data_IF_750431635978
#
_entry.id   IF_750431635978
#
_cell.length_a   1.000
_cell.length_b   1.000
_cell.length_c   1.000
_cell.angle_alpha   90.00
_cell.angle_beta   90.00
_cell.angle_gamma   90.00
#
_symmetry.space_group_name_H-M   'P 1'
#
loop_
_entity.id
_entity.type
_entity.pdbx_description
1 polymer ?
#
# COMPACT_ATOMS: atom_id res chain seq x y z
N UNK A 1 11.33 -6.55 20.82
CA UNK A 1 11.27 -7.92 20.28
C UNK A 1 9.62 -7.92 20.23
N UNK A 2 8.83 -7.91 21.05
CA UNK A 2 6.77 -7.95 20.61
C UNK A 2 6.48 -8.43 19.22
N UNK A 3 6.94 -6.96 18.52
CA UNK A 3 6.70 -6.64 17.44
C UNK A 3 6.81 -7.52 16.46
N UNK A 4 8.47 -8.02 16.44
CA UNK A 4 9.22 -9.44 15.67
C UNK A 4 7.95 -11.02 16.31
N UNK A 5 7.98 -11.17 17.08
CA UNK A 5 7.22 -12.32 17.40
C UNK A 5 5.51 -12.25 17.56
N UNK A 6 5.19 -10.99 16.87
CA UNK A 6 3.40 -10.92 16.48
C UNK A 6 3.77 -11.02 15.16
N UNK A 7 4.58 -10.45 14.27
CA UNK A 7 4.91 -10.95 12.81
C UNK A 7 5.45 -12.45 12.56
N UNK A 8 5.98 -12.94 13.58
CA UNK A 8 6.63 -14.59 13.68
C UNK A 8 5.27 -15.19 13.77
N UNK A 9 4.73 -15.36 15.04
CA UNK A 9 3.16 -15.96 15.09
C UNK A 9 2.05 -15.54 13.60
N UNK A 10 2.02 -14.52 13.07
CA UNK A 10 1.20 -14.42 12.24
C UNK A 10 1.63 -15.44 11.00
N UNK A 11 2.82 -14.89 10.77
CA UNK A 11 3.69 -16.24 9.59
C UNK A 11 3.63 -17.43 9.99
N UNK A 12 3.98 -17.88 11.70
CA UNK A 12 3.57 -19.52 11.48
C UNK A 12 1.82 -19.90 11.74
N UNK A 13 0.94 -19.03 11.32
CA UNK A 13 -0.83 -18.81 11.27
C UNK A 13 -1.13 -19.20 9.97
N UNK A 14 0.24 -18.34 9.21
CA UNK A 14 -0.30 -18.36 7.60
C UNK A 14 0.56 -19.92 7.18
N UNK A 15 1.65 -20.11 7.61
CA UNK A 15 2.39 -21.57 6.90
C UNK A 15 1.80 -22.61 7.64
N UNK A 16 1.13 -22.68 8.35
CA UNK A 16 0.64 -23.45 9.93
C UNK A 16 -1.31 -23.65 9.69
N UNK A 17 -1.47 -23.85 8.88
CA UNK A 17 -3.43 -24.27 8.59
C UNK A 17 -4.11 -24.78 10.36
N UNK A 18 -3.31 -26.00 10.52
CA UNK A 18 -3.88 -26.47 11.41
C UNK A 18 -3.78 -25.75 12.83
N UNK A 19 -2.48 -24.99 12.87
CA UNK A 19 -2.05 -24.40 14.46
C UNK A 19 -2.65 -22.89 14.27
N UNK A 20 -3.81 -22.52 13.55
CA UNK A 20 -3.98 -21.17 13.53
C UNK A 20 -4.65 -20.84 14.47
N UNK A 21 -5.47 -21.49 15.30
CA UNK A 21 -5.84 -21.25 16.63
C UNK A 21 -5.10 -21.41 18.12
N UNK A 22 -3.54 -21.42 17.37
CA UNK A 22 -2.90 -21.32 18.80
C UNK A 22 -2.00 -19.58 18.53
N UNK A 23 -1.47 -20.04 17.00
CA UNK A 23 -0.67 -18.78 16.44
C UNK A 23 -1.51 -17.42 16.44
N UNK A 24 -2.54 -17.35 15.69
CA UNK A 24 -3.30 -16.22 15.61
C UNK A 24 -3.35 -15.42 17.18
N UNK A 25 -3.84 -16.01 18.36
CA UNK A 25 -3.72 -15.30 19.52
C UNK A 25 -2.24 -14.70 20.50
N UNK A 26 -1.28 -15.58 19.98
CA UNK A 26 0.07 -15.17 20.32
C UNK A 26 0.05 -14.27 19.21
N UNK A 27 0.10 -13.54 17.97
CA UNK A 27 0.23 -12.31 17.09
C UNK A 27 0.08 -11.22 18.07
N UNK A 28 -1.50 -11.35 18.71
CA UNK A 28 -2.24 -10.46 18.51
C UNK A 28 -1.81 -10.01 20.31
N UNK A 29 -1.42 -10.77 21.01
CA UNK A 29 -0.89 -10.56 22.30
C UNK A 29 0.57 -9.92 22.23
N UNK A 30 1.15 -10.46 21.43
CA UNK A 30 2.35 -9.77 21.59
C UNK A 30 2.34 -8.58 20.63
N UNK A 31 1.42 -8.51 19.64
CA UNK A 31 1.10 -6.86 19.22
C UNK A 31 0.69 -5.77 20.11
N UNK A 32 -0.03 -6.29 20.98
CA UNK A 32 -1.13 -5.15 21.99
C UNK A 32 0.42 -5.19 23.42
N UNK A 33 1.31 -6.13 23.53
CA UNK A 33 2.10 -5.54 24.57
C UNK A 33 3.34 -4.87 24.04
N UNK A 34 3.71 -5.54 22.45
CA UNK A 34 4.33 -4.44 21.75
C UNK A 34 3.89 -2.86 21.86
N UNK A 35 3.24 -2.75 21.34
CA UNK A 35 2.25 -1.44 21.38
C UNK A 35 2.18 -0.94 22.53
N UNK A 36 2.15 -1.26 23.76
CA UNK A 36 1.93 -0.47 24.72
C UNK A 36 3.37 -0.24 25.44
N UNK A 37 4.40 -0.91 25.15
CA UNK A 37 5.83 -0.18 25.35
C UNK A 37 5.78 0.59 24.58
N UNK A 38 5.87 0.70 22.88
CA UNK A 38 6.21 1.04 22.39
C UNK A 38 5.34 2.80 22.49
N UNK A 39 4.48 2.84 23.07
CA UNK A 39 3.51 4.03 23.34
C UNK A 39 4.71 5.13 24.62
N UNK A 40 4.76 3.77 25.60
CA UNK A 40 5.64 4.26 26.98
C UNK A 40 7.08 4.44 26.40
N UNK A 41 7.73 4.10 25.08
CA UNK A 41 8.77 4.81 24.55
C UNK A 41 8.52 5.76 24.03
N UNK A 42 8.02 6.24 23.20
CA UNK A 42 7.35 7.50 22.76
C UNK A 42 6.93 8.85 23.48
N UNK A 43 6.97 8.41 24.99
CA UNK A 43 6.71 9.59 25.91
C UNK A 43 7.93 10.07 26.36
N UNK A 44 9.10 9.42 25.95
CA UNK A 44 10.48 9.83 26.22
C UNK A 44 11.30 10.46 24.71
N UNK A 45 10.45 9.72 23.78
CA UNK A 45 11.29 9.81 21.97
C UNK A 45 12.19 11.33 22.00
N UNK A 46 13.37 11.09 21.58
CA UNK A 46 14.22 12.58 21.40
C UNK A 46 14.69 11.66 19.58
N UNK A 47 15.56 12.51 19.12
CA UNK A 47 16.24 12.62 17.96
C UNK A 47 17.45 11.56 17.94
N UNK A 48 17.84 11.14 19.21
CA UNK A 48 19.11 10.75 19.50
C UNK A 48 18.65 8.97 19.59
N UNK A 49 17.48 8.71 20.26
CA UNK A 49 17.07 7.25 20.00
C UNK A 49 15.96 6.76 19.62
N UNK A 50 16.00 7.42 17.90
CA UNK A 50 14.56 7.00 17.03
C UNK A 50 14.86 6.25 16.25
N UNK A 51 15.78 5.00 16.10
CA UNK A 51 16.24 3.54 15.83
C UNK A 51 14.81 2.73 16.33
N UNK A 52 14.82 2.25 17.89
CA UNK A 52 13.69 1.76 17.88
C UNK A 52 12.75 1.95 17.53
N UNK A 53 12.40 3.16 17.89
CA UNK A 53 11.00 4.07 16.89
C UNK A 53 10.37 3.49 15.78
N UNK A 54 11.44 3.56 14.89
CA UNK A 54 11.33 3.26 13.34
C UNK A 54 11.03 2.33 13.33
N UNK A 55 12.09 0.96 13.58
CA UNK A 55 12.19 -0.64 13.77
C UNK A 55 10.78 -0.91 14.41
N UNK A 56 10.19 -0.97 15.36
CA UNK A 56 9.20 -1.12 15.54
C UNK A 56 8.07 -0.26 14.87
N UNK A 57 8.11 0.17 14.77
CA UNK A 57 6.90 1.08 13.62
C UNK A 57 6.53 0.80 12.28
N UNK A 58 7.64 0.45 11.82
CA UNK A 58 7.97 -0.50 10.48
C UNK A 58 7.05 -1.83 10.50
N UNK A 59 7.45 -2.60 12.00
CA UNK A 59 7.11 -4.06 11.81
C UNK A 59 5.26 -3.97 12.26
N UNK A 60 5.09 -2.69 13.21
CA UNK A 60 3.37 -2.43 13.16
C UNK A 60 2.98 -2.60 11.59
N UNK A 61 3.84 -1.60 10.77
CA UNK A 61 2.84 -1.40 9.57
C UNK A 61 2.88 -2.52 8.58
N UNK A 62 4.08 -3.96 9.20
CA UNK A 62 4.16 -4.80 8.28
C UNK A 62 3.08 -5.61 8.92
N UNK A 63 2.54 -5.78 10.23
CA UNK A 63 1.86 -6.83 10.83
C UNK A 63 0.02 -6.48 10.70
N UNK A 64 -0.02 -5.01 10.48
CA UNK A 64 -1.57 -4.72 9.79
C UNK A 64 -1.53 -5.13 8.42
N UNK A 65 -0.43 -5.07 7.48
CA UNK A 65 -0.86 -5.82 6.27
C UNK A 65 -0.65 -7.38 6.14
N UNK A 66 -0.71 -7.90 6.99
CA UNK A 66 -0.95 -9.39 7.48
C UNK A 66 -2.50 -9.24 7.33
N UNK A 67 -3.11 -8.49 8.04
CA UNK A 67 -4.52 -8.12 8.13
C UNK A 67 -5.66 -9.73 7.60
N UNK A 68 -5.85 -9.61 6.41
CA UNK A 68 -6.45 -10.54 5.59
C UNK A 68 -6.14 -11.81 6.16
N UNK A 69 -4.71 -12.22 6.02
CA UNK A 69 -4.29 -13.75 6.50
C UNK A 69 -4.29 -13.92 7.97
N UNK A 70 -4.99 -12.95 8.94
CA UNK A 70 -4.80 -13.57 10.25
C UNK A 70 -6.43 -13.83 10.41
N UNK A 71 -7.49 -13.27 9.55
CA UNK A 71 -8.93 -13.40 9.66
C UNK A 71 -9.49 -14.63 9.30
N UNK A 72 -10.40 -15.23 10.33
CA UNK A 72 -11.01 -16.72 10.32
C UNK A 72 -11.21 -16.98 8.72
N UNK A 73 -11.96 -16.52 8.68
CA UNK A 73 -12.82 -16.53 6.61
C UNK A 73 -11.84 -16.02 5.82
N UNK A 74 -10.40 -15.64 6.18
CA UNK A 74 -9.59 -14.60 5.88
C UNK A 74 -10.44 -13.45 5.09
N UNK A 75 -11.31 -12.65 5.18
CA UNK A 75 -12.24 -11.26 4.70
C UNK A 75 -12.32 -10.42 5.96
N UNK A 76 -12.29 -9.70 5.22
CA UNK A 76 -12.09 -7.94 6.21
C UNK A 76 -13.58 -7.42 6.27
N UNK A 77 -13.54 -7.15 7.33
CA UNK A 77 -14.76 -6.34 7.24
C UNK A 77 -15.17 -4.96 6.81
N UNK A 78 -14.13 -4.15 7.04
CA UNK A 78 -14.38 -3.01 6.31
C UNK A 78 -12.81 -2.77 5.97
N UNK A 79 -12.65 -3.30 4.80
CA UNK A 79 -11.25 -3.13 3.42
C UNK A 79 -10.50 -1.53 3.57
N UNK A 80 -11.68 -0.80 3.22
CA UNK A 80 -11.27 0.48 2.81
C UNK A 80 -10.95 1.14 4.36
N UNK A 81 -11.41 0.81 5.23
CA UNK A 81 -11.19 1.80 6.56
C UNK A 81 -9.66 1.16 6.79
N UNK A 82 -9.16 -0.18 6.66
CA UNK A 82 -8.16 -1.06 6.58
C UNK A 82 -7.06 -0.47 6.11
N UNK A 83 -7.38 -0.42 4.91
CA UNK A 83 -5.95 0.33 3.93
C UNK A 83 -6.14 1.45 4.41
N UNK A 84 -7.04 2.77 5.14
CA UNK A 84 -6.58 3.84 5.38
C UNK A 84 -5.73 4.22 6.65
N UNK A 85 -6.00 2.89 7.67
CA UNK A 85 -5.09 2.88 8.75
C UNK A 85 -3.81 2.78 8.91
N UNK A 86 -3.86 1.24 7.45
CA UNK A 86 -2.24 1.16 6.70
C UNK A 86 -1.16 2.89 6.73
N UNK A 87 -2.58 3.25 5.42
CA UNK A 87 -1.88 4.77 5.30
C UNK A 87 -1.27 5.55 6.27
N UNK A 88 -2.86 5.55 7.17
CA UNK A 88 -2.23 6.56 8.71
C UNK A 88 -1.11 5.90 9.36
N UNK A 89 -0.64 4.48 9.40
CA UNK A 89 0.62 4.19 10.08
C UNK A 89 1.95 4.73 9.26
N UNK A 90 1.90 4.44 8.17
CA UNK A 90 2.99 4.64 7.20
C UNK A 90 3.30 6.13 7.16
N UNK A 91 2.21 7.28 7.44
CA UNK A 91 2.69 8.45 7.65
C UNK A 91 2.69 8.78 8.70
N UNK A 92 2.16 8.32 9.47
CA UNK A 92 2.83 8.49 10.72
C UNK A 92 4.28 8.07 11.31
N UNK A 93 5.21 7.09 11.10
CA UNK A 93 6.38 6.97 10.60
C UNK A 93 6.97 8.28 9.84
N UNK A 94 6.34 8.91 8.99
CA UNK A 94 7.28 9.98 8.09
C UNK A 94 7.03 11.30 9.40
N UNK A 95 5.97 11.31 9.98
CA UNK A 95 5.74 12.86 10.72
C UNK A 95 6.62 12.50 12.04
N UNK A 96 6.94 11.57 12.39
CA UNK A 96 7.68 11.26 14.23
C UNK A 96 8.92 11.68 13.55
N UNK A 97 9.38 11.02 12.25
CA UNK A 97 10.62 10.93 11.90
C UNK A 97 11.32 11.36 10.69
N UNK A 98 11.14 12.05 10.36
CA UNK A 98 11.10 13.22 9.31
C UNK A 98 12.23 14.24 9.67
N UNK A 99 12.81 14.63 10.85
CA UNK A 99 14.11 15.14 11.13
C UNK A 99 15.39 14.26 10.98
N UNK A 100 15.10 12.58 10.99
CA UNK A 100 15.94 11.31 10.99
C UNK A 100 15.99 10.83 9.63
N UNK A 101 14.96 10.85 8.91
CA UNK A 101 15.09 10.62 7.59
C UNK A 101 16.39 10.59 6.56
N UNK A 102 17.24 11.54 6.63
CA UNK A 102 18.23 11.74 6.19
C UNK A 102 19.55 11.03 6.82
N UNK A 103 19.03 10.67 8.04
CA UNK A 103 20.05 9.83 9.04
C UNK A 103 19.83 8.10 8.57
N UNK A 104 18.99 7.94 7.95
CA UNK A 104 18.13 6.32 8.11
C UNK A 104 18.98 5.70 6.65
N UNK A 105 18.62 6.31 5.86
CA UNK A 105 19.85 6.23 5.01
C UNK A 105 21.20 5.97 4.80
N UNK A 106 21.67 5.91 6.10
CA UNK A 106 23.43 5.76 6.52
C UNK A 106 23.21 4.68 7.44
N UNK A 107 21.74 3.89 7.79
CA UNK A 107 22.46 2.75 8.72
C UNK A 107 21.63 1.71 8.19
N UNK A 108 21.79 0.65 8.73
CA UNK A 108 21.23 -0.89 8.46
C UNK A 108 19.43 -0.70 8.15
N UNK A 109 18.85 0.30 8.42
CA UNK A 109 17.51 0.74 7.44
C UNK A 109 17.24 1.00 6.48
N UNK A 110 18.90 1.37 5.81
CA UNK A 110 18.35 1.99 4.25
C UNK A 110 17.82 1.03 3.43
N UNK A 111 17.80 0.43 3.37
CA UNK A 111 16.96 -1.24 2.38
C UNK A 111 15.53 -0.82 2.70
N UNK A 112 14.84 -0.68 3.87
CA UNK A 112 13.45 -0.16 4.51
C UNK A 112 12.89 0.98 3.52
N UNK A 113 13.81 2.04 3.35
CA UNK A 113 13.55 3.47 2.78
C UNK A 113 14.06 3.10 1.18
N UNK A 114 15.02 2.85 0.77
CA UNK A 114 15.59 2.78 -0.65
C UNK A 114 15.17 2.01 -1.63
N UNK A 115 14.95 0.54 -0.77
CA UNK A 115 14.27 -0.37 -1.66
C UNK A 115 13.44 -0.10 -2.92
N UNK A 116 12.89 1.63 -2.88
CA UNK A 116 11.96 2.61 -3.44
C UNK A 116 13.00 3.20 -4.44
N UNK A 117 14.22 3.83 -3.89
CA UNK A 117 14.40 4.60 -4.57
C UNK A 117 15.91 4.83 -5.00
N UNK A 118 15.83 4.27 -6.72
CA UNK A 118 16.80 4.26 -7.37
C UNK A 118 16.53 5.16 -8.69
N UNK A 119 16.32 6.52 -8.34
CA UNK A 119 15.41 7.60 -9.11
C UNK A 119 16.40 8.69 -8.26
N UNK A 120 17.91 8.36 -8.39
CA UNK A 120 18.85 9.60 -8.38
C UNK A 120 18.94 9.81 -10.15
N UNK A 121 18.13 11.31 -10.27
CA UNK A 121 17.86 11.82 -11.43
C UNK A 121 16.51 11.70 -12.28
N UNK A 122 15.60 12.28 -11.48
CA UNK A 122 14.62 13.02 -12.00
C UNK A 122 14.57 13.78 -13.57
N UNK A 123 15.97 13.86 -13.62
CA UNK A 123 16.46 15.19 -14.85
C UNK A 123 16.51 14.11 -16.09
N UNK A 124 16.23 12.63 -16.26
CA UNK A 124 16.44 12.12 -17.44
C UNK A 124 15.41 10.65 -17.40
N UNK A 125 14.62 10.48 -16.28
CA UNK A 125 13.81 9.55 -16.63
C UNK A 125 12.82 9.69 -17.87
N UNK A 126 12.56 8.91 -18.62
CA UNK A 126 11.40 8.56 -19.53
C UNK A 126 10.12 8.73 -18.73
N UNK A 127 9.49 9.63 -18.69
CA UNK A 127 8.02 9.79 -18.61
C UNK A 127 7.25 8.35 -18.35
N UNK A 128 7.67 7.50 -19.46
CA UNK A 128 6.34 6.33 -19.53
C UNK A 128 7.19 5.07 -20.04
N UNK A 129 8.17 4.46 -19.43
CA UNK A 129 9.00 3.64 -19.85
C UNK A 129 8.90 2.16 -20.06
N UNK A 130 9.26 1.73 -20.87
CA UNK A 130 8.65 0.18 -21.50
C UNK A 130 8.46 -0.66 -20.25
N UNK A 131 7.47 -1.32 -20.20
CA UNK A 131 6.83 -2.20 -18.93
C UNK A 131 7.07 -4.11 -19.53
N UNK A 132 8.12 -4.28 -20.16
CA UNK A 132 8.14 -5.54 -20.98
C UNK A 132 8.89 -6.39 -19.90
N UNK A 133 9.89 -5.93 -19.13
CA UNK A 133 10.13 -6.62 -18.45
C UNK A 133 9.84 -6.14 -16.92
N UNK A 134 8.43 -5.56 -16.73
CA UNK A 134 7.79 -4.81 -15.77
C UNK A 134 7.06 -6.46 -14.77
N UNK A 135 7.08 -5.97 -13.50
CA UNK A 135 5.65 -6.84 -13.02
C UNK A 135 4.23 -6.25 -13.63
N UNK A 136 4.63 -5.10 -13.38
CA UNK A 136 3.13 -4.14 -14.34
C UNK A 136 2.38 -5.09 -15.49
N UNK A 137 0.58 -4.54 -15.97
CA UNK A 137 0.74 -4.74 -17.24
C UNK A 137 0.96 -3.80 -18.31
N UNK A 138 1.79 -4.17 -19.41
CA UNK A 138 1.94 -3.56 -20.73
C UNK A 138 1.53 -2.34 -21.01
N UNK A 139 0.04 -2.22 -20.94
CA UNK A 139 -1.13 -1.28 -20.78
C UNK A 139 -1.23 -0.24 -19.63
N UNK A 140 -0.95 -0.42 -18.57
CA UNK A 140 -0.70 0.23 -17.60
C UNK A 140 -1.00 2.29 -17.79
N UNK A 141 0.36 2.20 -18.75
CA UNK A 141 0.29 3.77 -18.92
C UNK A 141 -0.79 4.04 -19.79
N UNK A 142 -1.60 3.20 -21.16
CA UNK A 142 -2.88 3.77 -21.30
C UNK A 142 -3.99 4.03 -20.47
N UNK A 143 -3.57 2.82 -20.01
CA UNK A 143 -4.97 2.96 -18.61
C UNK A 143 -4.69 4.11 -17.47
N UNK A 144 -3.49 4.48 -17.17
CA UNK A 144 -3.78 5.89 -16.53
C UNK A 144 -3.96 7.27 -17.25
N UNK A 145 -3.55 7.30 -18.60
CA UNK A 145 -3.71 8.11 -19.22
C UNK A 145 -5.24 8.48 -19.55
N UNK A 146 -6.08 7.02 -19.52
CA UNK A 146 -7.54 7.00 -19.47
C UNK A 146 -8.30 7.53 -18.34
N UNK A 147 -7.34 6.99 -17.36
CA UNK A 147 -8.20 7.86 -15.92
C UNK A 147 -8.03 8.91 -16.14
N UNK A 148 -7.31 9.69 -16.29
CA UNK A 148 -6.14 10.96 -15.84
C UNK A 148 -7.71 11.82 -16.90
N UNK A 149 -7.78 11.44 -18.25
CA UNK A 149 -8.88 12.18 -18.90
C UNK A 149 -10.37 12.31 -18.59
N UNK A 150 -10.63 10.87 -18.26
CA UNK A 150 -11.41 10.70 -17.41
C UNK A 150 -12.08 11.54 -16.38
N UNK A 151 -11.15 11.74 -15.07
CA UNK A 151 -11.48 12.65 -14.06
C UNK A 151 -11.04 14.11 -14.37
N UNK A 152 -10.64 14.57 -15.86
CA UNK A 152 -10.19 15.80 -15.61
C UNK A 152 -11.49 16.57 -17.00
N UNK A 153 -12.05 15.42 -17.51
CA UNK A 153 -13.86 16.01 -17.85
C UNK A 153 -14.61 16.26 -16.87
N UNK A 154 -14.95 15.25 -15.97
CA UNK A 154 -15.79 14.96 -14.69
C UNK A 154 -15.86 15.95 -13.81
N UNK A 155 -14.39 15.83 -12.99
CA UNK A 155 -14.07 16.67 -12.12
C UNK A 155 -13.95 18.19 -11.99
N UNK A 156 -14.69 19.27 -11.29
CA UNK A 156 -14.96 20.23 -11.55
C UNK A 156 -12.81 20.80 -10.97
N UNK A 157 -12.91 22.40 -11.71
CA UNK A 157 -10.99 22.22 -11.99
C UNK A 157 -10.68 22.85 -10.02
N UNK A 158 -11.67 23.07 -9.23
CA UNK A 158 -11.14 23.57 -8.19
C UNK A 158 -11.03 22.04 -7.23
N UNK A 159 -11.33 21.00 -7.96
CA UNK A 159 -11.20 19.18 -6.88
C UNK A 159 -10.23 18.68 -7.53
N UNK A 160 -9.78 19.00 -8.98
CA UNK A 160 -8.93 18.19 -10.12
C UNK A 160 -7.97 18.28 -9.04
N UNK A 161 -7.01 19.41 -8.16
CA UNK A 161 -5.58 19.15 -8.43
C UNK A 161 -5.31 17.98 -7.61
N UNK A 162 -5.48 17.79 -6.44
CA UNK A 162 -5.34 16.76 -5.52
C UNK A 162 -5.42 15.15 -6.45
N UNK A 163 -6.22 15.47 -7.31
CA UNK A 163 -6.60 13.50 -8.04
C UNK A 163 -5.54 13.76 -9.17
N UNK A 164 -5.34 14.58 -10.01
CA UNK A 164 -3.85 15.17 -11.06
C UNK A 164 -2.69 14.79 -9.79
N UNK A 165 -2.50 15.37 -8.92
CA UNK A 165 -1.29 14.89 -7.74
C UNK A 165 -1.05 13.53 -7.34
N UNK A 166 -2.42 12.95 -7.41
CA UNK A 166 -2.17 11.44 -6.44
C UNK A 166 -2.11 10.32 -8.04
N UNK A 167 -2.48 10.81 -9.28
CA UNK A 167 -2.38 10.43 -10.46
C UNK A 167 -0.84 10.54 -10.87
N UNK A 168 -0.03 11.41 -10.27
CA UNK A 168 1.33 11.77 -11.06
C UNK A 168 2.27 10.87 -10.24
N UNK A 169 1.44 10.76 -8.62
CA UNK A 169 2.27 10.00 -7.51
C UNK A 169 2.16 8.33 -8.31
N UNK A 170 0.99 7.82 -8.27
CA UNK A 170 1.14 7.05 -9.17
C UNK A 170 1.51 6.19 -10.51
N UNK A 171 1.78 7.06 -11.09
CA UNK A 171 3.05 7.28 -12.60
C UNK A 171 4.13 6.83 -12.00
N UNK A 172 4.49 8.02 -10.99
CA UNK A 172 5.97 8.07 -10.13
C UNK A 172 5.97 6.50 -9.64
N UNK A 173 4.89 5.69 -8.91
CA UNK A 173 4.96 4.19 -8.43
C UNK A 173 5.21 3.69 -9.74
N UNK A 174 4.49 3.73 -10.93
CA UNK A 174 4.71 2.47 -11.97
C UNK A 174 5.95 2.90 -12.85
N UNK A 175 6.65 3.88 -12.71
CA UNK A 175 7.94 4.02 -13.47
C UNK A 175 9.29 3.20 -11.79
N UNK A 176 8.61 3.25 -10.73
CA UNK A 176 9.54 2.66 -10.00
C UNK A 176 9.68 1.13 -10.16
N UNK A 177 8.14 0.51 -10.80
CA UNK A 177 8.10 -0.85 -11.44
C UNK A 177 8.81 -1.15 -12.30
N UNK A 178 8.94 -0.10 -13.17
CA UNK A 178 9.46 -0.22 -14.65
C UNK A 178 11.29 -0.53 -14.29
N UNK A 179 11.79 0.28 -13.71
CA UNK A 179 12.90 0.08 -13.28
C UNK A 179 13.70 -0.73 -11.96
N UNK A 180 12.74 -1.81 -11.76
CA UNK A 180 12.98 -2.76 -10.26
C UNK A 180 12.79 -3.95 -11.24
N UNK A 181 12.08 -3.48 -13.14
CA UNK A 181 11.19 -4.84 -13.48
C UNK A 181 11.05 -5.89 -13.15
N UNK A 182 11.06 -7.27 -12.77
CA UNK A 182 10.34 -8.67 -12.02
C UNK A 182 10.99 -8.24 -10.59
N UNK A 183 12.03 -7.79 -10.45
CA UNK A 183 12.73 -7.56 -8.90
C UNK A 183 11.89 -6.24 -8.10
N UNK A 184 10.65 -6.21 -8.34
CA UNK A 184 10.01 -4.98 -7.80
C UNK A 184 9.61 -5.33 -6.38
N UNK A 185 9.86 -4.41 -5.47
CA UNK A 185 10.00 -4.71 -3.92
C UNK A 185 8.67 -4.38 -3.25
N UNK A 186 8.31 -4.68 -2.33
CA UNK A 186 6.73 -4.00 -1.85
C UNK A 186 7.03 -2.37 -1.71
N UNK A 187 7.85 -2.02 -1.07
CA UNK A 187 8.36 -0.70 -1.15
C UNK A 187 7.39 0.21 -2.16
N UNK A 188 7.41 -0.38 -3.37
CA UNK A 188 6.96 0.36 -4.88
C UNK A 188 5.49 0.47 -4.63
N UNK A 189 4.43 0.07 -3.77
CA UNK A 189 3.60 0.36 -3.68
C UNK A 189 2.93 1.18 -1.94
N UNK A 190 3.66 1.05 -1.20
CA UNK A 190 4.14 1.62 -0.43
C UNK A 190 4.43 3.52 -0.23
N UNK A 191 4.89 3.53 -1.61
CA UNK A 191 5.03 4.61 -2.05
C UNK A 191 4.18 5.84 -2.16
N UNK A 192 3.05 4.90 -2.83
CA UNK A 192 2.16 6.02 -3.21
C UNK A 192 0.88 6.21 -1.86
N UNK A 193 0.82 5.47 -1.20
CA UNK A 193 0.23 5.53 0.12
C UNK A 193 0.83 6.33 1.16
N UNK A 194 1.84 6.50 1.30
CA UNK A 194 2.74 7.78 1.66
C UNK A 194 2.95 9.12 0.93
N UNK A 195 2.33 9.11 -0.22
CA UNK A 195 2.73 10.51 -1.20
C UNK A 195 1.04 10.58 -0.89
N UNK A 196 -0.14 10.07 -1.36
CA UNK A 196 -1.18 10.23 -1.57
C UNK A 196 -1.72 11.59 -0.43
N UNK A 197 -2.43 12.50 -1.04
CA UNK A 197 -3.12 13.70 -0.39
C UNK A 197 -4.40 13.29 0.59
N UNK A 198 -4.50 13.71 1.98
CA UNK A 198 -5.20 13.44 2.40
C UNK A 198 -6.60 13.73 2.36
N UNK A 199 -6.93 14.41 1.21
CA UNK A 199 -8.50 14.33 0.91
C UNK A 199 -8.52 13.64 -0.50
N UNK A 200 -7.72 12.86 -0.25
CA UNK A 200 -8.23 11.40 -1.55
C UNK A 200 -8.36 10.36 -0.10
N UNK A 201 -7.85 10.24 0.35
CA UNK A 201 -8.03 8.98 1.84
C UNK A 201 -9.19 9.42 2.16
N UNK A 202 -9.64 11.15 2.90
CA UNK A 202 -10.96 11.17 3.10
C UNK A 202 -12.50 10.60 1.74
N UNK A 203 -11.55 11.32 0.84
CA UNK A 203 -12.99 10.91 -0.18
C UNK A 203 -13.04 9.18 -0.49
N UNK A 204 -12.00 8.38 -0.55
CA UNK A 204 -11.69 7.07 -0.10
C UNK A 204 -13.08 6.74 0.32
N UNK A 205 -12.83 6.83 2.10
CA UNK A 205 -13.85 6.65 3.16
C UNK A 205 -15.11 7.17 3.11
N UNK A 206 -15.32 8.56 2.15
CA UNK A 206 -16.73 8.91 1.83
C UNK A 206 -17.34 8.12 0.67
N UNK A 207 -16.25 6.83 0.16
CA UNK A 207 -16.96 6.40 -0.66
C UNK A 207 -17.09 7.11 -2.32
N UNK A 208 -16.49 8.16 -2.38
CA UNK A 208 -16.29 9.11 -3.86
C UNK A 208 -16.32 8.21 -5.26
N UNK A 209 -16.59 8.68 -6.33
CA UNK A 209 -16.51 7.64 -7.43
C UNK A 209 -15.09 7.93 -7.74
N UNK A 210 -14.90 8.76 -7.93
CA UNK A 210 -13.33 9.25 -8.55
C UNK A 210 -12.41 8.38 -7.73
N UNK A 211 -12.21 8.74 -6.31
CA UNK A 211 -11.17 8.31 -5.46
C UNK A 211 -11.38 6.53 -5.53
N UNK A 212 -12.84 6.35 -5.42
CA UNK A 212 -12.65 4.63 -5.38
C UNK A 212 -12.19 3.75 -6.69
N UNK A 213 -12.46 4.49 -8.39
CA UNK A 213 -11.65 4.42 -9.14
C UNK A 213 -10.21 4.33 -8.96
N UNK A 214 -9.87 5.57 -8.77
CA UNK A 214 -8.25 5.78 -8.57
C UNK A 214 -7.86 4.57 -7.86
N UNK A 215 -8.43 4.32 -6.42
CA UNK A 215 -7.79 3.23 -5.72
C UNK A 215 -7.55 1.79 -6.80
N UNK A 216 -8.99 1.76 -7.24
CA UNK A 216 -8.90 0.59 -8.04
C UNK A 216 -7.77 0.24 -8.80
N UNK A 217 -7.02 1.64 -9.78
CA UNK A 217 -5.97 1.24 -10.59
C UNK A 217 -5.01 0.98 -9.82
N UNK A 218 -4.47 1.93 -8.66
CA UNK A 218 -3.83 1.51 -7.49
C UNK A 218 -3.56 -0.22 -7.34
N UNK A 219 -4.77 -0.46 -7.07
CA UNK A 219 -4.63 -2.45 -6.26
C UNK A 219 -4.02 -2.82 -7.24
N UNK A 220 -4.23 -2.41 -8.70
CA UNK A 220 -2.84 -3.30 -9.90
C UNK A 220 -1.87 -3.37 -9.36
N UNK A 221 -1.37 -2.63 -8.77
CA UNK A 221 0.67 -2.35 -8.57
C UNK A 221 0.70 -3.24 -7.05
N UNK A 222 -1.01 -3.55 -6.46
CA UNK A 222 -0.79 -4.90 -5.02
C UNK A 222 -0.99 -5.82 -5.21
N UNK A 223 -2.10 -6.47 -6.63
CA UNK A 223 -2.11 -7.28 -6.98
C UNK A 223 -0.67 -8.02 -7.63
N UNK A 224 -0.03 -7.53 -8.08
CA UNK A 224 1.51 -7.92 -9.17
C UNK A 224 2.20 -8.27 -7.97
N UNK A 225 2.48 -8.04 -6.57
CA UNK A 225 3.34 -8.28 -5.04
C UNK A 225 2.84 -9.12 -4.11
N UNK A 226 1.60 -9.28 -3.78
CA UNK A 226 0.57 -10.17 -3.24
C UNK A 226 0.88 -11.97 -4.03
N UNK A 227 1.34 -12.08 -4.83
CA UNK A 227 2.06 -13.35 -5.25
C UNK A 227 3.74 -13.26 -4.70
N UNK A 228 4.24 -12.34 -4.43
CA UNK A 228 5.70 -12.47 -3.83
C UNK A 228 5.70 -12.01 -2.65
N UNK A 229 4.99 -11.42 -1.71
CA UNK A 229 5.12 -11.21 -0.40
C UNK A 229 3.82 -11.93 0.35
N UNK A 230 3.94 -12.84 0.95
CA UNK A 230 2.90 -13.11 1.56
C UNK A 230 1.69 -12.28 2.96
N UNK A 231 2.80 -11.50 3.46
CA UNK A 231 2.03 -10.37 3.69
C UNK A 231 1.20 -9.29 3.23
N UNK A 232 1.02 -9.14 1.98
CA UNK A 232 0.22 -8.66 1.07
C UNK A 232 -0.84 -9.02 0.69
N UNK A 233 -0.94 -10.50 1.02
CA UNK A 233 -1.99 -11.46 0.20
C UNK A 233 -3.64 -11.54 0.57
N UNK A 234 -4.21 -10.89 0.06
CA UNK A 234 -5.92 -11.19 0.09
C UNK A 234 -6.31 -9.49 0.45
N UNK A 235 -5.66 -8.55 -0.36
CA UNK A 235 -6.20 -6.94 -0.27
C UNK A 235 -6.94 -6.77 -1.74
N UNK A 236 -6.13 -6.77 -2.50
CA UNK A 236 -6.90 -6.47 -4.08
C UNK A 236 -8.44 -6.87 -4.00
N UNK A 237 -8.37 -8.10 -4.25
CA UNK A 237 -9.50 -8.45 -4.57
C UNK A 237 -10.76 -8.20 -3.75
N UNK A 238 -10.75 -8.37 -2.47
CA UNK A 238 -11.61 -7.60 -0.87
C UNK A 238 -12.05 -6.04 -1.37
N UNK A 239 -10.80 -5.28 -1.58
CA UNK A 239 -10.49 -4.11 -2.07
C UNK A 239 -11.76 -3.86 -3.09
N UNK A 240 -11.47 -4.70 -3.94
CA UNK A 240 -11.95 -4.73 -5.73
C UNK A 240 -14.10 -5.03 -5.22
N UNK A 241 -13.58 -5.90 -4.47
CA UNK A 241 -15.17 -5.81 -4.26
C UNK A 241 -16.13 -4.47 -3.58
N UNK A 242 -15.64 -3.85 -2.57
CA UNK A 242 -15.72 -2.70 -2.02
C UNK A 242 -15.82 -1.68 -3.09
N UNK A 243 -15.25 -1.54 -3.96
CA UNK A 243 -15.07 -0.35 -5.00
C UNK A 243 -16.18 -0.71 -5.39
N UNK A 244 -16.37 -2.37 -6.36
CA UNK A 244 -17.41 -2.40 -7.42
C UNK A 244 -18.73 -2.23 -6.56
N UNK A 245 -18.98 -2.51 -5.09
CA UNK A 245 -20.03 -1.84 -4.69
C UNK A 245 -20.41 -0.61 -4.59
N UNK A 246 -19.37 0.16 -4.28
CA UNK A 246 -19.51 1.66 -3.78
C UNK A 246 -20.07 2.23 -5.29
N UNK A 247 -19.75 1.86 -6.66
CA UNK A 247 -19.84 1.88 -7.99
C UNK A 247 -21.22 1.28 -8.57
N UNK A 248 -22.25 0.89 -7.92
CA UNK A 248 -23.11 0.64 -8.73
C UNK A 248 -24.46 1.70 -8.85
N UNK A 249 -24.97 1.66 -10.03
CA UNK A 249 -25.74 2.53 -10.72
C UNK A 249 -24.69 3.66 -11.23
N UNK A 250 -23.44 3.74 -11.29
CA UNK A 250 -22.34 4.25 -12.11
C UNK A 250 -21.61 4.03 -13.23
N UNK A 251 -22.34 3.73 -14.57
CA UNK A 251 -22.37 3.16 -15.64
C UNK A 251 -20.85 3.06 -16.18
N UNK A 252 -20.49 4.85 -16.62
CA UNK A 252 -19.47 4.92 -16.89
C UNK A 252 -18.33 4.90 -15.89
N UNK A 253 -18.36 4.50 -14.76
CA UNK A 253 -17.99 4.25 -13.61
C UNK A 253 -17.20 2.88 -14.11
N UNK A 254 -18.34 1.71 -13.87
CA UNK A 254 -17.88 0.53 -13.96
C UNK A 254 -17.62 0.18 -15.21
N UNK A 255 -17.59 1.11 -16.27
CA UNK A 255 -16.64 0.58 -17.54
C UNK A 255 -15.46 0.72 -17.18
N UNK A 256 -15.16 2.05 -16.59
CA UNK A 256 -13.61 2.32 -16.21
C UNK A 256 -13.09 1.40 -15.71
N UNK A 257 -13.66 0.83 -14.66
CA UNK A 257 -13.53 0.06 -13.16
C UNK A 257 -12.68 -1.64 -14.19
N UNK A 258 -13.36 -2.19 -15.54
CA UNK A 258 -12.89 -3.47 -15.90
C UNK A 258 -11.73 -3.28 -16.51
N UNK A 259 -11.09 -2.55 -16.34
CA UNK A 259 -9.26 -3.00 -16.84
C UNK A 259 -8.88 -3.17 -15.02
N UNK A 260 -8.95 -2.30 -14.36
CA UNK A 260 -8.07 -2.88 -12.95
C UNK A 260 -8.29 -4.03 -12.07
N UNK A 261 -10.01 -4.35 -12.65
CA UNK A 261 -10.46 -5.49 -12.20
C UNK A 261 -10.50 -7.13 -13.11
N UNK A 262 -9.99 -6.69 -14.32
CA UNK A 262 -8.99 -8.21 -15.23
C UNK A 262 -8.00 -8.07 -14.88
N UNK A 263 -7.18 -7.52 -14.68
CA UNK A 263 -5.80 -6.78 -14.65
C UNK A 263 -5.45 -7.36 -13.11
N UNK A 264 -6.30 -7.13 -11.83
CA UNK A 264 -6.13 -7.59 -10.68
C UNK A 264 -6.40 -9.75 -10.87
N UNK A 265 -7.51 -9.87 -11.31
CA UNK A 265 -7.81 -11.37 -11.44
C UNK A 265 -6.77 -12.07 -12.45
N UNK A 266 -6.37 -11.66 -13.50
CA UNK A 266 -5.32 -11.88 -14.18
C UNK A 266 -4.15 -11.97 -13.30
N UNK A 267 -3.45 -10.87 -12.35
CA UNK A 267 -2.39 -10.63 -11.36
C UNK A 267 -2.54 -12.42 -10.41
N UNK A 268 -4.01 -12.46 -9.95
CA UNK A 268 -3.89 -13.37 -9.03
C UNK A 268 -4.45 -14.78 -9.32
N UNK A 269 -4.98 -15.17 -10.72
CA UNK A 269 -4.35 -16.06 -11.21
C UNK A 269 -3.81 -17.29 -11.07
N UNK A 270 -2.59 -16.71 -10.84
CA UNK A 270 -1.32 -17.93 -10.49
C UNK A 270 -0.95 -17.87 -9.19
N UNK A 271 -1.42 -17.71 -8.43
CA UNK A 271 -1.22 -17.51 -6.76
C UNK A 271 -1.78 -18.63 -5.80
#
# INVERSE_FOLDING_TARGET
>A
MHGILAIAAAHKAYMLPASRRTYLPLADYHQTLGSEGYRRYLQHFDLSNWMPAFGFASVVVLHMLTLPMRMENRVLESPITNIIEVAGLIRGIRTTLEPVLGRIVRTEFAPVVFGIWMLDSDKEAERYPNLDNSALPRDTWTSLRRLRAFQEADIPATGLQHYAEALDNLETSARLFAAAGVQAESGAVHFWLYSVHDSILLDLAAHRPHALLLFAHYLVHWAVLERKFWYLRGWSQQMMAKIEGGLIGQPMFLEMLNWPKQKIAEALAYS
#
